data_IF_158567372051
#
_entry.id   IF_158567372051
#
_cell.length_a   1.000
_cell.length_b   1.000
_cell.length_c   1.000
_cell.angle_alpha   90.00
_cell.angle_beta   90.00
_cell.angle_gamma   90.00
#
_symmetry.space_group_name_H-M   'P 1'
#
loop_
_entity.id
_entity.type
_entity.pdbx_description
1 polymer ?
#
# COMPACT_ATOMS: atom_id res chain seq x y z
N UNK A 1 6.32 -2.25 13.33
CA UNK A 1 7.24 -0.79 12.79
C UNK A 1 5.92 0.19 11.79
N UNK A 2 6.13 1.18 12.46
CA UNK A 2 5.60 2.20 11.38
C UNK A 2 6.45 3.04 11.30
N UNK A 3 6.71 3.05 9.54
CA UNK A 3 7.87 4.32 8.55
C UNK A 3 7.26 5.04 8.16
N UNK A 4 7.69 6.74 8.19
CA UNK A 4 7.57 7.80 7.53
C UNK A 4 7.71 7.60 6.66
N UNK A 5 9.33 6.51 6.00
CA UNK A 5 9.81 6.69 4.67
C UNK A 5 9.17 5.47 3.95
N UNK A 6 9.31 5.68 2.70
CA UNK A 6 9.37 4.67 1.64
C UNK A 6 10.29 3.82 1.94
N UNK A 7 9.71 1.92 2.16
CA UNK A 7 10.83 1.52 1.70
C UNK A 7 10.17 0.64 0.58
N UNK A 8 11.39 0.19 -0.52
CA UNK A 8 10.57 -0.52 -1.32
C UNK A 8 10.68 -1.99 -1.27
N UNK A 9 9.59 -3.16 -2.03
CA UNK A 9 9.38 -3.78 -1.53
C UNK A 9 8.53 -4.46 -2.99
N UNK A 10 8.59 -6.14 -2.98
CA UNK A 10 8.41 -6.68 -3.94
C UNK A 10 7.96 -8.22 -3.88
N UNK A 11 7.25 -9.11 -4.97
CA UNK A 11 7.22 -10.11 -4.50
C UNK A 11 8.29 -10.85 -5.71
N UNK A 12 8.07 -11.96 -5.92
CA UNK A 12 8.91 -12.64 -7.29
C UNK A 12 8.44 -12.30 -8.28
N UNK A 13 7.25 -11.47 -8.50
CA UNK A 13 6.94 -11.14 -9.96
C UNK A 13 6.69 -9.81 -9.71
N UNK A 14 6.69 -8.87 -8.61
CA UNK A 14 6.82 -7.48 -9.13
C UNK A 14 7.72 -6.84 -7.89
N UNK A 15 7.97 -5.38 -8.20
CA UNK A 15 8.40 -4.19 -7.54
C UNK A 15 7.95 -3.12 -7.27
N UNK A 16 7.52 -3.06 -6.32
CA UNK A 16 6.72 -1.56 -6.27
C UNK A 16 7.55 -0.37 -5.08
N UNK A 17 7.97 0.71 -6.08
CA UNK A 17 8.74 1.67 -5.99
C UNK A 17 7.73 2.75 -5.07
N UNK A 18 8.17 3.88 -4.60
CA UNK A 18 6.99 4.72 -3.93
C UNK A 18 6.12 5.50 -5.55
N UNK A 19 6.93 5.59 -6.53
CA UNK A 19 6.65 6.69 -7.46
C UNK A 19 5.39 5.42 -8.24
N UNK A 20 6.16 4.71 -8.15
CA UNK A 20 4.75 3.28 -8.87
C UNK A 20 3.88 3.14 -8.21
N UNK A 21 3.35 2.91 -6.85
CA UNK A 21 2.43 3.06 -5.52
C UNK A 21 1.67 4.36 -5.78
N UNK A 22 2.71 5.28 -5.61
CA UNK A 22 1.90 6.79 -5.45
C UNK A 22 0.72 6.78 -7.63
N UNK A 23 1.35 6.08 -8.43
CA UNK A 23 0.99 6.81 -9.30
C UNK A 23 -0.36 5.50 -9.68
N UNK A 24 0.35 4.14 -9.30
CA UNK A 24 -1.13 3.10 -8.84
C UNK A 24 -2.56 3.26 -8.37
N UNK A 25 -1.80 4.07 -7.08
CA UNK A 25 -3.25 4.62 -6.10
C UNK A 25 -3.95 5.62 -6.75
N UNK A 26 -3.16 6.72 -7.17
CA UNK A 26 -3.42 8.31 -7.38
C UNK A 26 -3.53 9.15 -6.42
N UNK A 27 -2.59 8.76 -5.29
CA UNK A 27 -2.48 9.48 -3.79
C UNK A 27 -1.26 9.45 -3.65
N UNK A 28 -0.80 10.21 -2.32
CA UNK A 28 0.27 10.53 -2.05
C UNK A 28 0.83 9.77 -0.52
N UNK A 29 2.13 8.85 -0.69
CA UNK A 29 2.54 8.24 0.49
C UNK A 29 2.66 9.44 1.88
N UNK A 30 2.30 8.94 2.89
CA UNK A 30 2.60 9.12 4.26
C UNK A 30 3.66 8.01 5.17
N UNK A 31 2.80 7.16 5.20
CA UNK A 31 3.61 5.97 6.11
C UNK A 31 3.12 4.59 5.66
N UNK A 32 4.55 3.55 6.14
CA UNK A 32 3.75 2.00 6.23
C UNK A 32 4.10 1.82 7.48
N UNK A 33 3.37 0.75 7.17
CA UNK A 33 3.91 -0.22 8.68
C UNK A 33 4.45 -1.92 7.84
N UNK A 34 5.32 -1.75 8.63
CA UNK A 34 6.16 -3.29 8.65
C UNK A 34 5.88 -3.98 9.38
N UNK A 35 5.70 -5.48 9.36
CA UNK A 35 6.40 -6.24 10.81
C UNK A 35 7.68 -6.52 10.19
N UNK A 36 7.68 -7.35 11.90
CA UNK A 36 9.34 -7.90 12.08
C UNK A 36 9.44 -9.27 11.33
N UNK A 37 10.16 -9.20 10.53
CA UNK A 37 10.36 -10.74 9.86
C UNK A 37 9.42 -10.49 8.09
N UNK A 38 8.59 -9.70 7.97
CA UNK A 38 8.21 -9.46 6.70
C UNK A 38 8.77 -8.14 5.79
N UNK A 39 9.07 -8.55 4.96
CA UNK A 39 9.40 -7.49 3.29
C UNK A 39 8.52 -6.64 2.74
N UNK A 40 7.10 -7.23 3.17
CA UNK A 40 5.76 -6.63 2.54
C UNK A 40 5.28 -5.60 3.54
N UNK A 41 4.77 -4.37 3.49
CA UNK A 41 4.08 -3.66 4.30
C UNK A 41 2.61 -5.03 4.53
N UNK A 42 2.08 -4.12 5.45
CA UNK A 42 0.43 -4.66 5.78
C UNK A 42 -0.32 -3.60 5.48
N UNK A 43 0.01 -2.25 5.88
CA UNK A 43 -0.52 -0.89 5.34
C UNK A 43 0.09 -0.24 4.63
N UNK A 44 -0.11 0.98 3.88
CA UNK A 44 0.32 2.02 3.50
C UNK A 44 -0.81 3.16 4.03
N UNK A 45 -0.37 4.37 4.24
CA UNK A 45 -1.12 5.70 4.41
C UNK A 45 -0.68 6.30 3.45
N UNK A 46 -2.08 7.16 2.88
CA UNK A 46 -1.58 8.26 2.05
C UNK A 46 -2.26 9.65 2.54
N UNK A 47 -2.32 11.10 2.08
CA UNK A 47 -3.32 11.38 1.92
C UNK A 47 -4.96 11.26 2.41
N UNK A 48 -4.79 10.56 1.52
CA UNK A 48 -6.44 10.80 1.63
C UNK A 48 -7.42 8.87 1.80
N UNK A 49 -6.54 7.90 1.85
CA UNK A 49 -6.72 6.70 1.85
C UNK A 49 -5.69 5.91 3.11
N UNK A 50 -6.27 4.60 3.69
CA UNK A 50 -5.44 3.60 4.57
C UNK A 50 -5.75 2.55 3.46
N UNK A 51 -4.10 2.43 2.86
CA UNK A 51 -4.38 0.96 1.63
C UNK A 51 -4.13 -0.06 1.96
N UNK A 52 -4.50 -1.36 2.57
CA UNK A 52 -4.63 -2.48 2.77
C UNK A 52 -4.10 -3.35 1.61
N UNK A 53 -2.67 -3.98 1.87
CA UNK A 53 -1.73 -5.07 1.31
C UNK A 53 -2.25 -6.12 1.71
N UNK A 54 -2.75 -6.85 0.34
CA UNK A 54 -3.00 -8.30 0.46
C UNK A 54 -2.14 -8.89 -0.15
N UNK A 55 -1.42 -9.78 0.23
CA UNK A 55 -0.56 -11.27 -0.52
C UNK A 55 -1.80 -12.07 -0.96
N UNK A 56 -1.82 -12.54 -2.04
CA UNK A 56 -2.54 -13.57 -2.84
C UNK A 56 -1.52 -14.86 -3.42
N UNK A 57 -1.69 -15.61 -2.20
CA UNK A 57 -0.11 -17.16 -1.93
C UNK A 57 -0.84 -18.10 -3.37
N UNK A 58 -2.37 -17.89 -3.68
CA UNK A 58 -2.99 -18.82 -5.01
C UNK A 58 -2.36 -19.34 -6.07
N UNK A 59 -1.78 -18.35 -7.01
CA UNK A 59 -1.04 -19.19 -8.56
C UNK A 59 -0.01 -18.55 -9.11
N UNK A 60 0.29 -16.88 -8.17
CA UNK A 60 0.74 -15.88 -8.58
C UNK A 60 1.33 -15.26 -7.70
N UNK A 61 2.61 -15.46 -7.08
CA UNK A 61 2.68 -13.92 -5.68
C UNK A 61 2.35 -12.54 -6.43
N UNK A 62 0.94 -12.39 -6.13
CA UNK A 62 0.69 -11.03 -6.59
C UNK A 62 -0.01 -10.32 -5.37
N UNK A 63 0.17 -9.08 -5.15
CA UNK A 63 -0.32 -8.09 -4.21
C UNK A 63 -1.37 -7.15 -4.43
N UNK A 64 -2.34 -6.78 -3.72
CA UNK A 64 -3.67 -6.54 -4.17
C UNK A 64 -3.66 -5.26 -3.11
N UNK A 65 -3.79 -4.21 -3.66
CA UNK A 65 -3.95 -2.40 -2.83
C UNK A 65 -5.66 -2.20 -2.71
N UNK A 66 -5.87 -2.48 -1.51
CA UNK A 66 -7.70 -2.60 -1.07
C UNK A 66 -7.43 -1.00 -0.51
N UNK A 67 -7.67 0.25 -1.59
CA UNK A 67 -8.07 1.50 -0.73
C UNK A 67 -9.18 1.63 0.32
N UNK A 68 -9.02 1.98 1.28
CA UNK A 68 -9.88 2.45 2.83
C UNK A 68 -9.92 4.08 2.75
N UNK A 69 -10.91 4.99 2.57
CA UNK A 69 -10.82 6.50 2.77
C UNK A 69 -10.66 6.58 4.45
N UNK A 70 -10.01 7.64 4.49
CA UNK A 70 -9.17 8.10 5.77
C UNK A 70 -10.56 8.54 6.73
N UNK A 71 -11.49 9.49 5.57
CA UNK A 71 -12.75 10.44 6.47
C UNK A 71 -13.70 9.97 5.10
N UNK A 72 -14.89 9.87 5.16
CA UNK A 72 -16.26 10.20 4.60
C UNK A 72 -16.05 10.86 3.80
N UNK A 73 -15.40 11.99 4.26
CA UNK A 73 -15.41 13.11 3.00
C UNK A 73 -14.66 12.71 1.88
N UNK A 74 -13.41 11.95 1.89
CA UNK A 74 -12.77 11.52 0.71
C UNK A 74 -13.96 10.64 -0.34
N UNK A 75 -15.20 10.43 0.23
CA UNK A 75 -15.71 9.55 -0.76
C UNK A 75 -16.61 10.80 -1.66
N UNK A 76 -16.11 10.99 -2.44
CA UNK A 76 -16.99 12.04 -3.50
C UNK A 76 -18.46 10.72 -3.93
N UNK A 77 -19.64 10.79 -3.02
CA UNK A 77 -20.72 10.64 -3.65
C UNK A 77 -20.84 11.41 -4.78
N UNK A 78 -21.08 11.22 -5.99
CA UNK A 78 -21.40 11.40 -7.54
C UNK A 78 -22.74 10.46 -7.62
#
# INVERSE_FOLDING_TARGET
MILTEWRDFGTDAEFYTQEFFEAHVDDRFEAMSLEEGKDIPNFIWTDQHVVVIKNNTRLINDVSFVKIPRNPSVMNFV
#
